data_IF_708546461701
#
_entry.id   IF_708546461701
#
_cell.length_a   1.000
_cell.length_b   1.000
_cell.length_c   1.000
_cell.angle_alpha   90.00
_cell.angle_beta   90.00
_cell.angle_gamma   90.00
#
_symmetry.space_group_name_H-M   'P 1'
#
loop_
_entity.id
_entity.type
_entity.pdbx_description
1 polymer ?
#
# COMPACT_ATOMS: atom_id res chain seq x y z
N UNK A 1 24.87 -7.34 36.00
CA UNK A 1 23.95 -7.35 34.87
C UNK A 1 23.05 -6.32 34.48
N UNK A 2 22.67 -6.02 35.75
CA UNK A 2 20.99 -5.08 35.60
C UNK A 2 21.74 -3.32 35.25
N UNK A 3 22.79 -3.30 35.73
CA UNK A 3 23.52 -1.83 35.51
C UNK A 3 23.61 -1.89 33.80
N UNK A 4 24.27 -2.89 33.57
CA UNK A 4 24.85 -2.83 32.37
C UNK A 4 23.69 -2.81 31.17
N UNK A 5 22.51 -3.79 31.53
CA UNK A 5 21.14 -3.82 30.60
C UNK A 5 20.51 -2.57 30.44
N UNK A 6 20.76 -1.26 31.73
CA UNK A 6 20.04 -0.13 32.01
C UNK A 6 20.90 0.60 30.85
N UNK A 7 22.08 0.95 31.13
CA UNK A 7 23.14 1.87 30.22
C UNK A 7 23.26 1.26 28.53
N UNK A 8 23.08 -0.17 28.11
CA UNK A 8 23.03 -0.44 27.15
C UNK A 8 21.49 -0.03 26.70
N UNK A 9 20.84 -0.25 26.95
CA UNK A 9 19.32 0.19 26.82
C UNK A 9 19.65 1.60 26.90
N UNK A 10 19.72 2.68 27.06
CA UNK A 10 19.48 4.17 27.39
C UNK A 10 21.24 4.10 25.82
N UNK A 11 22.15 3.64 26.03
CA UNK A 11 22.98 4.08 24.68
C UNK A 11 22.49 3.87 23.17
N UNK A 12 21.50 2.82 23.23
CA UNK A 12 20.64 2.28 22.06
C UNK A 12 19.31 3.11 22.02
N UNK A 13 19.11 3.24 23.04
CA UNK A 13 18.11 4.66 22.72
C UNK A 13 18.14 6.22 22.09
N UNK A 14 19.25 6.58 22.70
CA UNK A 14 19.98 8.07 22.65
C UNK A 14 20.46 7.40 20.90
N UNK A 15 21.15 6.57 20.53
CA UNK A 15 21.90 6.42 18.88
C UNK A 15 21.18 6.11 18.20
N UNK A 16 19.98 5.19 18.53
CA UNK A 16 18.75 4.88 17.42
C UNK A 16 18.01 6.46 17.03
N UNK A 17 17.92 6.79 18.26
CA UNK A 17 16.67 8.61 18.74
C UNK A 17 17.65 9.45 17.54
N UNK A 18 18.98 9.88 17.85
CA UNK A 18 19.60 10.35 16.64
C UNK A 18 19.78 9.87 15.32
N UNK A 19 19.88 8.46 15.11
CA UNK A 19 19.71 8.43 13.76
C UNK A 19 18.70 8.16 12.83
N UNK A 20 17.55 8.28 13.55
CA UNK A 20 16.22 8.41 13.19
C UNK A 20 15.34 10.13 13.06
N UNK A 21 15.82 10.62 13.98
CA UNK A 21 15.69 12.21 14.11
C UNK A 21 16.75 12.94 13.12
N UNK A 22 18.14 12.61 12.49
CA UNK A 22 18.83 12.69 11.74
C UNK A 22 17.92 13.76 10.37
N UNK A 23 17.01 13.08 10.25
CA UNK A 23 16.27 13.58 9.13
C UNK A 23 15.23 14.30 8.52
N UNK A 24 15.11 14.28 9.90
CA UNK A 24 14.49 16.18 10.76
C UNK A 24 15.55 16.87 11.38
N UNK A 25 16.82 17.29 11.32
CA UNK A 25 17.30 17.93 11.80
C UNK A 25 17.60 19.45 10.93
N UNK A 26 17.91 20.36 11.93
CA UNK A 26 17.77 21.84 11.68
C UNK A 26 19.57 21.64 10.40
N UNK A 27 19.36 22.51 9.33
CA UNK A 27 20.98 22.28 8.54
C UNK A 27 21.80 22.63 9.50
N UNK A 28 21.64 23.47 10.23
CA UNK A 28 23.14 23.59 11.35
C UNK A 28 23.57 22.66 11.70
N UNK A 29 22.66 21.59 12.16
CA UNK A 29 23.14 20.22 13.01
C UNK A 29 23.43 19.38 11.94
N UNK A 30 23.09 19.75 10.86
CA UNK A 30 24.16 18.52 9.39
C UNK A 30 25.02 18.91 9.27
N UNK A 31 25.64 20.29 9.55
CA UNK A 31 27.21 20.87 9.31
C UNK A 31 28.15 20.12 10.54
N UNK A 32 27.53 19.72 11.81
CA UNK A 32 28.26 19.08 12.59
C UNK A 32 28.49 17.83 12.22
N UNK A 33 27.42 17.55 11.41
CA UNK A 33 28.27 15.70 10.68
C UNK A 33 28.76 16.03 9.32
N UNK A 34 29.01 17.09 9.07
CA UNK A 34 30.75 17.36 7.87
C UNK A 34 31.79 17.01 8.70
N UNK A 35 31.86 16.35 9.76
CA UNK A 35 33.42 15.61 10.31
C UNK A 35 33.06 14.13 10.39
N UNK A 36 31.97 13.35 10.35
CA UNK A 36 31.80 12.47 10.54
C UNK A 36 32.28 11.74 8.54
N UNK A 37 32.11 10.75 8.74
CA UNK A 37 33.02 9.60 7.89
C UNK A 37 31.82 9.99 6.20
N UNK A 38 31.86 10.20 5.46
CA UNK A 38 30.90 9.94 4.00
C UNK A 38 30.07 9.15 4.21
N UNK A 39 30.57 7.31 4.17
CA UNK A 39 29.83 6.33 4.55
C UNK A 39 28.76 6.27 5.03
N UNK A 40 28.58 6.77 6.76
CA UNK A 40 27.86 7.28 7.80
C UNK A 40 26.90 8.48 7.37
N UNK A 41 27.42 9.53 6.25
CA UNK A 41 26.54 10.45 5.86
C UNK A 41 25.21 9.86 5.08
N UNK A 42 25.97 9.24 3.70
CA UNK A 42 25.31 8.37 2.82
C UNK A 42 24.13 7.51 3.52
N UNK A 43 24.42 6.75 4.56
CA UNK A 43 23.42 6.20 5.16
C UNK A 43 22.47 6.82 5.79
N UNK A 44 22.42 7.62 6.39
CA UNK A 44 21.71 8.51 7.41
C UNK A 44 20.63 9.59 6.39
N UNK A 45 21.01 9.23 5.64
CA UNK A 45 20.24 9.94 4.44
C UNK A 45 19.57 8.96 3.70
N UNK A 46 19.31 7.72 4.03
CA UNK A 46 18.60 6.74 3.21
C UNK A 46 17.09 6.55 4.41
N UNK A 47 16.25 5.71 3.54
CA UNK A 47 15.14 5.59 4.13
C UNK A 47 15.05 4.74 4.96
N UNK A 48 16.05 3.48 4.75
CA UNK A 48 16.61 2.64 6.37
C UNK A 48 17.54 3.10 7.16
N UNK A 49 17.98 4.12 7.41
CA UNK A 49 18.43 4.67 8.73
C UNK A 49 16.99 5.13 9.25
N UNK A 50 15.95 5.68 8.50
CA UNK A 50 15.07 5.79 9.68
C UNK A 50 14.51 4.45 10.44
N UNK A 51 14.29 3.60 9.49
CA UNK A 51 13.40 1.88 10.11
C UNK A 51 14.69 1.59 10.94
N UNK A 52 15.59 1.46 10.69
CA UNK A 52 17.12 1.10 11.87
C UNK A 52 17.65 2.13 13.11
N UNK A 53 17.27 3.32 13.18
CA UNK A 53 17.28 4.35 13.78
C UNK A 53 16.06 4.07 14.91
N UNK A 54 14.77 4.05 14.34
CA UNK A 54 13.41 3.78 14.99
C UNK A 54 13.29 2.49 16.07
N UNK A 55 14.23 1.04 15.35
CA UNK A 55 14.09 0.11 15.91
C UNK A 55 14.90 -0.24 16.62
N UNK A 56 16.35 0.09 16.69
CA UNK A 56 17.17 0.47 17.38
C UNK A 56 16.90 1.29 18.93
N UNK A 57 16.14 2.24 18.81
CA UNK A 57 15.68 3.32 19.91
C UNK A 57 14.62 1.86 20.79
N UNK A 58 13.52 1.70 20.06
CA UNK A 58 12.73 0.76 20.15
C UNK A 58 12.85 -0.65 21.15
N UNK A 59 14.06 -1.01 20.88
CA UNK A 59 14.70 -2.17 21.25
C UNK A 59 15.44 -1.61 22.32
N UNK A 60 16.09 -0.38 22.65
CA UNK A 60 16.63 0.07 23.83
C UNK A 60 15.84 0.61 24.79
N UNK A 61 14.96 1.04 24.61
CA UNK A 61 13.49 1.20 25.57
C UNK A 61 13.27 -0.17 26.27
N UNK A 62 12.56 -1.40 25.10
CA UNK A 62 12.70 -2.69 25.95
C UNK A 62 13.67 -2.88 26.84
N UNK A 63 14.85 -2.75 26.61
CA UNK A 63 15.78 -3.08 27.31
C UNK A 63 15.55 -3.15 28.85
N UNK A 64 15.66 -1.22 29.34
CA UNK A 64 15.36 -0.71 30.29
C UNK A 64 14.25 -1.21 30.87
N UNK A 65 12.57 -1.39 30.41
CA UNK A 65 11.95 -2.08 30.30
C UNK A 65 11.95 -3.75 31.28
N UNK A 66 12.74 -4.33 30.81
CA UNK A 66 12.79 -5.29 31.51
C UNK A 66 14.12 -5.04 32.23
N UNK A 67 14.67 -4.44 32.61
CA UNK A 67 15.79 -4.49 33.59
C UNK A 67 15.12 -3.92 35.33
N UNK A 68 13.47 -2.95 34.82
CA UNK A 68 12.75 -2.75 35.62
C UNK A 68 12.21 -3.27 36.53
N UNK A 69 11.84 -4.49 35.73
CA UNK A 69 10.44 -5.50 35.78
C UNK A 69 11.22 -6.29 36.68
N UNK A 70 12.47 -6.78 36.65
CA UNK A 70 13.40 -8.17 36.78
C UNK A 70 13.85 -7.87 37.76
N UNK A 71 13.84 -6.05 38.50
CA UNK A 71 14.44 -6.42 39.62
C UNK A 71 14.18 -6.63 40.84
N UNK A 72 12.97 -7.20 40.98
CA UNK A 72 12.63 -7.38 42.21
C UNK A 72 12.32 -8.59 43.28
N UNK A 73 13.53 -9.57 43.63
CA UNK A 73 13.65 -10.50 44.21
C UNK A 73 15.15 -10.32 45.30
N UNK A 74 15.44 -9.47 45.73
CA UNK A 74 16.79 -9.84 47.12
C UNK A 74 16.49 -11.62 47.36
N UNK A 75 17.01 -12.11 46.91
CA UNK A 75 16.87 -13.56 47.94
C UNK A 75 17.73 -13.51 49.49
N UNK A 76 16.52 -13.25 50.23
CA UNK A 76 16.74 -13.55 51.92
C UNK A 76 17.70 -14.67 51.77
N UNK A 77 18.50 -14.69 52.12
CA UNK A 77 19.52 -16.03 52.71
C UNK A 77 18.62 -17.01 52.62
N UNK A 78 17.85 -18.12 52.48
CA UNK A 78 17.31 -19.31 52.82
C UNK A 78 18.35 -19.99 53.87
N UNK A 79 18.14 -20.19 55.18
CA UNK A 79 18.68 -21.43 56.14
C UNK A 79 19.12 -22.62 55.79
N UNK A 80 19.76 -22.70 55.62
CA UNK A 80 20.33 -24.43 55.49
C UNK A 80 19.44 -25.26 56.01
N UNK A 81 18.74 -25.81 54.75
CA UNK A 81 18.08 -27.61 55.28
C UNK A 81 18.70 -28.36 54.64
N UNK A 82 18.47 -29.48 54.96
CA UNK A 82 19.68 -30.35 54.43
C UNK A 82 18.50 -31.45 53.96
N UNK A 83 18.93 -32.34 52.97
CA UNK A 83 18.75 -33.08 51.87
C UNK A 83 19.05 -33.59 50.48
N UNK A 84 20.31 -34.45 50.66
CA UNK A 84 20.18 -36.40 50.54
C UNK A 84 20.02 -36.59 49.04
N UNK A 85 20.70 -37.62 48.35
CA UNK A 85 21.17 -37.95 47.38
C UNK A 85 20.33 -38.82 47.02
N UNK A 86 20.27 -39.01 45.67
CA UNK A 86 19.69 -40.39 45.03
C UNK A 86 20.32 -40.23 43.75
N UNK A 87 21.18 -41.33 43.33
CA UNK A 87 21.81 -41.60 42.06
C UNK A 87 21.27 -41.52 40.94
N UNK A 88 21.47 -41.76 39.65
CA UNK A 88 21.01 -41.61 38.37
C UNK A 88 20.93 -42.97 37.89
N UNK A 89 19.74 -43.48 36.82
CA UNK A 89 20.22 -44.77 35.68
C UNK A 89 20.31 -44.13 34.43
N UNK A 90 21.26 -45.03 33.81
CA UNK A 90 21.31 -44.32 32.30
C UNK A 90 20.59 -45.92 31.35
N UNK A 91 20.18 -45.42 30.04
CA UNK A 91 19.88 -46.37 29.10
C UNK A 91 19.26 -45.91 28.03
N UNK A 92 20.01 -45.17 27.23
CA UNK A 92 20.86 -46.22 25.93
C UNK A 92 19.70 -47.23 25.11
N UNK A 93 19.34 -46.77 24.39
CA UNK A 93 18.68 -47.38 22.84
C UNK A 93 18.52 -46.86 21.76
N UNK A 94 18.67 -47.83 20.98
CA UNK A 94 19.46 -46.73 19.50
C UNK A 94 18.66 -48.07 18.43
N UNK A 95 18.60 -47.64 17.31
CA UNK A 95 18.24 -48.13 15.92
C UNK A 95 17.01 -48.23 15.72
N UNK A 96 16.66 -48.07 13.92
CA UNK A 96 17.36 -47.87 12.73
C UNK A 96 16.53 -46.81 11.85
N UNK A 97 17.15 -46.45 11.31
CA UNK A 97 17.03 -45.70 9.77
C UNK A 97 16.02 -47.04 8.77
N UNK A 98 14.92 -46.39 7.75
CA UNK A 98 14.61 -46.81 6.75
C UNK A 98 15.33 -46.58 5.27
N UNK A 99 15.43 -46.81 4.43
CA UNK A 99 16.03 -46.41 3.04
C UNK A 99 15.50 -45.83 2.08
N UNK A 100 15.39 -45.21 1.44
CA UNK A 100 14.51 -44.46 0.23
C UNK A 100 14.24 -45.01 -1.05
N UNK A 101 12.86 -45.43 -1.26
CA UNK A 101 12.10 -45.93 -2.56
C UNK A 101 11.97 -45.42 -3.86
N UNK A 102 12.77 -45.83 -4.27
CA UNK A 102 13.10 -45.61 -5.92
C UNK A 102 11.64 -45.41 -6.68
N UNK A 103 12.01 -44.09 -7.36
CA UNK A 103 10.95 -43.38 -8.21
C UNK A 103 10.88 -44.66 -9.91
N UNK A 104 9.98 -44.70 -10.69
CA UNK A 104 9.86 -45.35 -11.85
C UNK A 104 10.43 -44.07 -12.68
N UNK A 105 10.87 -44.71 -14.03
CA UNK A 105 10.92 -43.92 -15.09
C UNK A 105 9.61 -43.64 -16.16
N UNK A 106 9.77 -42.61 -16.85
CA UNK A 106 8.42 -42.12 -17.39
C UNK A 106 8.35 -43.04 -18.84
N UNK A 107 7.70 -43.65 -19.44
CA UNK A 107 7.00 -44.09 -20.49
C UNK A 107 7.18 -42.80 -21.42
N UNK A 108 7.55 -43.63 -22.71
CA UNK A 108 7.99 -42.39 -24.17
C UNK A 108 6.21 -42.42 -24.93
N UNK A 109 6.38 -41.44 -25.55
CA UNK A 109 4.89 -41.32 -26.24
C UNK A 109 4.72 -41.97 -27.52
N UNK A 110 4.35 -43.09 -27.99
CA UNK A 110 3.99 -43.19 -29.30
C UNK A 110 3.10 -42.22 -30.75
N UNK A 111 3.40 -42.02 -31.42
CA UNK A 111 2.78 -41.03 -32.35
C UNK A 111 1.46 -41.82 -33.03
N UNK A 112 0.76 -41.28 -32.58
CA UNK A 112 -0.40 -41.69 -33.48
C UNK A 112 -0.77 -41.29 -34.89
N UNK A 113 -1.22 -41.81 -35.84
CA UNK A 113 -1.51 -42.12 -37.11
C UNK A 113 -2.68 -40.87 -37.54
N UNK A 114 -2.78 -39.98 -38.46
CA UNK A 114 -4.16 -38.94 -38.41
C UNK A 114 -5.29 -39.92 -39.02
N UNK A 115 -6.20 -39.93 -38.87
CA UNK A 115 -7.87 -40.43 -39.36
C UNK A 115 -8.36 -39.48 -40.66
N UNK A 116 -8.75 -39.98 -41.81
CA UNK A 116 -9.47 -38.65 -42.26
C UNK A 116 -10.78 -38.20 -42.03
N UNK A 117 -10.33 -37.00 -42.53
CA UNK A 117 -11.67 -36.00 -42.24
C UNK A 117 -13.08 -36.38 -42.86
N UNK A 118 -13.79 -36.71 -42.36
CA UNK A 118 -15.64 -36.70 -42.48
C UNK A 118 -15.78 -35.60 -42.69
N UNK A 119 -16.36 -34.87 -44.28
CA UNK A 119 -16.78 -34.00 -44.86
C UNK A 119 -18.19 -33.22 -43.68
N UNK A 120 -18.26 -32.01 -42.81
CA UNK A 120 -19.33 -31.76 -42.14
C UNK A 120 -20.79 -31.59 -42.94
N UNK A 121 -22.40 -31.78 -42.49
CA UNK A 121 -22.83 -31.08 -43.12
C UNK A 121 -23.50 -30.16 -42.89
N UNK A 122 -24.43 -29.31 -44.09
CA UNK A 122 -24.88 -28.12 -43.94
C UNK A 122 -24.95 -27.75 -42.83
N UNK A 123 -25.40 -26.81 -42.59
CA UNK A 123 -25.54 -25.68 -41.04
C UNK A 123 -27.46 -25.41 -41.00
N UNK A 124 -28.01 -26.55 -40.13
CA UNK A 124 -29.38 -26.22 -39.79
C UNK A 124 -29.83 -24.48 -39.69
N UNK A 125 -30.54 -24.15 -40.07
CA UNK A 125 -31.60 -23.17 -39.47
C UNK A 125 -31.77 -22.90 -38.47
N UNK A 126 -31.30 -21.89 -37.54
CA UNK A 126 -31.66 -21.46 -36.26
C UNK A 126 -33.09 -21.34 -35.81
N UNK A 127 -33.53 -21.52 -34.80
CA UNK A 127 -34.98 -21.35 -34.54
C UNK A 127 -35.02 -20.09 -34.05
N UNK A 128 -36.44 -18.81 -34.18
CA UNK A 128 -36.64 -17.59 -33.85
C UNK A 128 -36.81 -17.81 -32.13
N UNK A 129 -35.69 -17.17 -31.38
CA UNK A 129 -36.01 -16.77 -30.07
C UNK A 129 -37.52 -16.35 -29.67
N UNK A 130 -38.22 -17.27 -28.84
CA UNK A 130 -39.57 -16.59 -28.14
C UNK A 130 -39.78 -15.30 -27.51
N UNK A 131 -40.46 -14.72 -27.31
CA UNK A 131 -40.67 -13.48 -26.91
C UNK A 131 -40.81 -13.76 -24.98
N UNK A 132 -40.01 -12.94 -24.00
CA UNK A 132 -39.87 -13.06 -23.00
C UNK A 132 -41.37 -12.97 -22.34
N UNK A 133 -41.95 -14.18 -21.28
CA UNK A 133 -42.62 -14.05 -20.78
C UNK A 133 -42.48 -12.83 -19.27
N UNK A 134 -43.54 -12.14 -18.90
CA UNK A 134 -43.24 -10.92 -18.36
C UNK A 134 -43.31 -11.42 -16.81
N UNK A 135 -42.17 -10.91 -16.11
CA UNK A 135 -41.72 -10.99 -14.58
C UNK A 135 -42.81 -10.60 -13.55
N UNK A 136 -43.25 -11.56 -12.42
CA UNK A 136 -44.66 -11.59 -11.36
C UNK A 136 -43.69 -10.63 -10.72
N UNK A 137 -44.68 -9.96 -10.59
CA UNK A 137 -44.79 -8.34 -9.34
C UNK A 137 -43.69 -8.80 -8.24
N UNK A 138 -43.11 -7.78 -7.51
CA UNK A 138 -41.94 -7.99 -6.15
C UNK A 138 -43.49 -8.14 -5.53
N UNK A 139 -42.90 -9.24 -4.50
CA UNK A 139 -43.65 -9.36 -3.23
C UNK A 139 -43.30 -8.00 -1.90
N UNK A 140 -44.41 -7.35 -1.62
CA UNK A 140 -44.21 -6.42 -0.45
C UNK A 140 -43.48 -7.06 0.85
N UNK A 141 -42.20 -5.83 0.58
CA UNK A 141 -41.07 -6.28 1.92
C UNK A 141 -41.98 -5.57 3.45
N UNK A 142 -42.05 -6.61 4.32
CA UNK A 142 -42.07 -5.83 5.60
C UNK A 142 -41.67 -4.75 6.24
N UNK A 143 -42.39 -3.64 6.74
CA UNK A 143 -41.89 -2.64 7.56
C UNK A 143 -40.81 -2.73 8.57
N UNK A 144 -39.72 -2.05 8.83
CA UNK A 144 -38.95 -2.47 9.77
C UNK A 144 -39.06 -1.14 10.46
N UNK A 145 -39.68 -1.74 12.13
CA UNK A 145 -39.93 -0.85 13.01
C UNK A 145 -38.92 0.00 13.35
N UNK A 146 -39.21 1.01 13.88
CA UNK A 146 -38.15 2.75 13.85
C UNK A 146 -37.81 2.26 15.55
N UNK A 147 -36.30 1.77 15.35
CA UNK A 147 -35.75 2.13 16.85
C UNK A 147 -36.00 3.66 17.04
N UNK A 148 -35.64 3.70 18.32
CA UNK A 148 -36.37 4.98 18.98
C UNK A 148 -34.65 5.70 19.31
N UNK A 149 -35.13 7.18 19.05
CA UNK A 149 -33.57 8.38 19.33
C UNK A 149 -32.57 7.70 20.30
N UNK A 150 -31.54 7.61 20.21
CA UNK A 150 -30.53 7.93 21.02
C UNK A 150 -30.25 9.23 21.99
N UNK A 151 -30.08 9.21 23.20
CA UNK A 151 -29.98 10.65 23.40
C UNK A 151 -28.38 11.30 23.01
N UNK A 152 -28.45 12.25 23.12
CA UNK A 152 -27.01 13.24 22.39
C UNK A 152 -25.97 12.75 23.39
N UNK A 153 -24.53 12.99 22.94
CA UNK A 153 -23.62 12.98 23.89
C UNK A 153 -23.11 14.53 24.39
N UNK A 154 -22.97 14.80 25.37
CA UNK A 154 -23.20 15.92 26.14
C UNK A 154 -21.52 16.77 25.67
N UNK A 155 -21.56 17.76 25.32
CA UNK A 155 -20.20 18.95 24.95
C UNK A 155 -18.97 18.42 25.41
N UNK A 156 -18.28 18.05 24.66
CA UNK A 156 -16.75 18.43 25.43
C UNK A 156 -15.71 19.38 25.56
N UNK A 157 -15.19 19.91 26.14
CA UNK A 157 -14.21 21.03 26.41
C UNK A 157 -13.50 21.41 25.59
N UNK A 158 -13.45 22.62 25.03
CA UNK A 158 -12.31 22.58 23.58
C UNK A 158 -11.12 22.23 23.54
N UNK A 159 -10.74 21.44 22.93
CA UNK A 159 -9.37 21.08 22.26
C UNK A 159 -8.44 21.75 21.87
N UNK A 160 -7.09 22.36 22.87
CA UNK A 160 -6.14 23.40 21.93
C UNK A 160 -5.64 22.82 20.81
N UNK A 161 -6.13 23.75 19.71
CA UNK A 161 -5.76 23.69 18.76
C UNK A 161 -3.91 23.59 18.41
N UNK A 162 -3.33 22.54 17.82
CA UNK A 162 -2.70 22.35 17.24
C UNK A 162 -1.83 24.03 16.65
N UNK A 163 -1.41 24.52 17.14
CA UNK A 163 -0.52 25.81 16.52
C UNK A 163 0.80 25.30 15.34
N UNK A 164 0.19 24.60 14.24
CA UNK A 164 1.28 24.47 13.25
C UNK A 164 1.76 25.90 12.93
N UNK A 165 3.06 26.07 12.95
CA UNK A 165 3.96 26.89 12.64
C UNK A 165 3.91 27.21 11.48
N UNK A 166 2.82 28.61 11.18
CA UNK A 166 2.79 28.89 9.74
C UNK A 166 4.01 29.59 9.58
N UNK A 167 5.27 29.53 9.39
CA UNK A 167 6.25 30.19 8.86
C UNK A 167 6.71 30.22 7.56
N UNK A 168 6.24 30.59 6.62
CA UNK A 168 6.53 30.44 5.19
C UNK A 168 8.18 30.43 5.46
N UNK A 169 8.62 29.48 4.18
CA UNK A 169 10.22 30.21 3.94
C UNK A 169 10.17 31.48 3.40
N UNK A 170 10.84 31.99 3.40
CA UNK A 170 11.48 33.75 3.18
C UNK A 170 11.27 33.46 1.41
N UNK A 171 10.55 34.79 0.98
CA UNK A 171 10.92 34.74 -0.31
C UNK A 171 12.60 34.88 -1.32
N UNK A 172 13.04 34.02 -1.37
CA UNK A 172 14.45 33.91 -2.25
C UNK A 172 13.99 35.40 -3.64
N UNK A 173 15.39 35.80 -3.43
CA UNK A 173 15.05 37.51 -4.57
C UNK A 173 14.79 36.57 -5.97
N UNK A 174 13.98 37.64 -6.41
CA UNK A 174 13.18 37.36 -8.18
C UNK A 174 14.43 37.45 -9.07
N UNK A 175 14.75 36.50 -9.26
CA UNK A 175 15.94 36.03 -10.11
C UNK A 175 15.60 36.45 -11.46
N UNK A 176 15.62 37.88 -12.11
CA UNK A 176 15.42 38.21 -13.60
C UNK A 176 16.62 37.71 -14.13
N UNK A 177 16.34 36.84 -14.71
CA UNK A 177 17.73 35.57 -15.78
C UNK A 177 17.35 34.88 -16.78
N UNK A 178 17.92 34.48 -17.91
CA UNK A 178 16.74 33.67 -18.89
C UNK A 178 16.97 32.47 -18.77
N UNK A 179 15.81 31.95 -19.58
CA UNK A 179 14.79 30.97 -19.25
C UNK A 179 15.67 29.66 -19.84
N UNK A 180 17.10 29.54 -19.51
CA UNK A 180 17.92 28.18 -19.61
C UNK A 180 18.77 27.07 -18.47
N UNK A 181 18.10 27.31 -17.13
CA UNK A 181 18.80 26.81 -16.40
C UNK A 181 17.50 26.00 -15.69
N UNK A 182 17.32 24.69 -15.82
CA UNK A 182 16.29 24.27 -14.73
C UNK A 182 17.62 23.46 -14.28
N UNK A 183 17.50 23.87 -12.76
CA UNK A 183 18.73 23.17 -11.92
C UNK A 183 17.74 21.71 -11.63
N UNK A 184 19.02 20.80 -11.46
CA UNK A 184 18.76 19.35 -11.12
C UNK A 184 18.30 19.31 -9.63
N UNK A 185 17.79 20.37 -9.00
CA UNK A 185 16.83 20.71 -7.42
C UNK A 185 15.84 20.89 -8.21
N UNK A 186 15.42 22.07 -8.94
CA UNK A 186 13.74 21.80 -9.98
C UNK A 186 13.52 20.52 -10.77
N UNK A 187 14.10 19.90 -11.25
CA UNK A 187 14.11 18.56 -11.69
C UNK A 187 13.91 17.60 -10.65
N UNK A 188 14.74 17.28 -9.36
CA UNK A 188 14.31 16.87 -8.53
C UNK A 188 13.19 16.90 -7.71
N UNK A 189 12.73 18.32 -7.82
CA UNK A 189 11.31 18.09 -7.22
C UNK A 189 9.68 17.97 -8.40
N UNK A 190 10.11 17.81 -9.28
CA UNK A 190 9.45 17.12 -10.63
C UNK A 190 9.66 15.24 -10.48
N UNK A 191 10.08 15.36 -9.06
CA UNK A 191 10.28 13.51 -9.24
C UNK A 191 9.38 12.90 -9.24
N UNK A 192 9.30 11.76 -10.18
CA UNK A 192 7.69 10.29 -10.49
C UNK A 192 7.46 9.90 -8.77
N UNK A 193 7.98 9.67 -7.87
CA UNK A 193 7.93 9.98 -6.56
C UNK A 193 6.80 10.80 -6.32
N UNK A 194 7.01 11.93 -6.17
CA UNK A 194 6.18 13.16 -5.86
C UNK A 194 4.50 12.94 -6.68
N UNK A 195 4.61 12.82 -8.08
CA UNK A 195 3.84 12.36 -9.05
C UNK A 195 2.69 11.04 -8.29
N UNK A 196 3.31 10.30 -8.14
CA UNK A 196 3.01 9.11 -7.61
C UNK A 196 2.39 9.04 -6.00
N UNK A 197 3.08 10.13 -5.14
CA UNK A 197 1.85 10.27 -4.17
C UNK A 197 0.71 10.74 -4.13
N UNK A 198 0.79 12.20 -5.49
CA UNK A 198 -0.12 12.87 -6.03
C UNK A 198 -1.51 11.92 -6.07
N UNK A 199 -0.79 10.88 -7.57
CA UNK A 199 -1.89 9.61 -7.76
C UNK A 199 -2.81 9.02 -6.74
N UNK A 200 -2.17 8.43 -5.70
CA UNK A 200 -2.48 7.76 -4.61
C UNK A 200 -3.91 8.37 -4.30
N UNK A 201 -3.05 9.92 -3.66
CA UNK A 201 -4.76 10.42 -2.88
C UNK A 201 -5.69 10.89 -3.52
N UNK A 202 -5.25 11.15 -5.31
CA UNK A 202 -6.34 11.37 -6.02
C UNK A 202 -7.54 10.09 -6.12
N UNK A 203 -6.82 9.01 -6.52
CA UNK A 203 -7.35 7.48 -6.57
C UNK A 203 -8.06 7.12 -5.52
N UNK A 204 -7.49 7.58 -4.18
CA UNK A 204 -8.23 7.17 -2.84
C UNK A 204 -9.51 8.36 -3.11
N UNK A 205 -9.63 9.42 -3.33
CA UNK A 205 -10.62 10.71 -3.25
C UNK A 205 -11.50 9.88 -4.36
N UNK A 206 -10.89 9.85 -5.94
CA UNK A 206 -11.99 9.26 -6.54
C UNK A 206 -12.41 7.86 -6.38
N UNK A 207 -12.07 6.59 -5.78
CA UNK A 207 -12.74 5.49 -5.31
C UNK A 207 -13.67 5.86 -4.17
N UNK A 208 -13.54 7.00 -3.14
CA UNK A 208 -14.25 7.26 -2.19
C UNK A 208 -15.76 7.79 -2.90
N UNK A 209 -15.75 8.90 -3.86
CA UNK A 209 -16.90 9.31 -4.17
C UNK A 209 -17.29 7.93 -5.49
N UNK A 210 -16.88 6.91 -5.95
CA UNK A 210 -17.17 5.92 -6.57
C UNK A 210 -18.39 5.02 -5.64
N UNK A 211 -17.62 4.99 -4.01
CA UNK A 211 -18.72 4.39 -3.14
C UNK A 211 -19.64 5.41 -2.87
N UNK A 212 -19.64 6.38 -3.12
CA UNK A 212 -20.73 7.42 -2.39
C UNK A 212 -21.51 7.02 -3.07
N UNK A 213 -21.28 7.29 -4.84
CA UNK A 213 -22.43 7.30 -5.66
C UNK A 213 -23.12 5.80 -6.29
N UNK A 214 -22.29 4.76 -5.81
CA UNK A 214 -22.47 3.35 -5.53
C UNK A 214 -23.81 2.95 -4.51
N UNK A 215 -23.65 3.97 -3.17
CA UNK A 215 -24.48 3.71 -2.15
C UNK A 215 -25.58 4.57 -2.61
N UNK A 216 -25.71 6.00 -3.83
CA UNK A 216 -27.36 6.62 -3.69
C UNK A 216 -27.92 5.74 -4.92
N UNK A 217 -26.97 5.48 -6.04
CA UNK A 217 -27.72 5.46 -7.27
C UNK A 217 -27.78 3.90 -7.27
N UNK A 218 -26.87 2.86 -6.72
CA UNK A 218 -26.98 0.91 -6.52
C UNK A 218 -26.62 0.77 -7.81
N UNK A 219 -25.66 1.34 -8.19
CA UNK A 219 -24.59 0.82 -9.60
C UNK A 219 -23.75 1.91 -9.48
N UNK A 220 -22.72 1.32 -10.19
CA UNK A 220 -21.34 2.66 -10.04
C UNK A 220 -21.91 2.81 -11.75
N UNK A 221 -21.10 4.09 -11.61
CA UNK A 221 -21.30 4.84 -13.28
C UNK A 221 -21.12 4.48 -14.55
N UNK A 222 -21.58 3.77 -15.39
CA UNK A 222 -21.46 2.90 -16.49
C UNK A 222 -20.53 3.92 -16.72
N UNK A 223 -19.40 2.96 -18.18
CA UNK A 223 -18.33 3.53 -18.89
C UNK A 223 -17.57 2.70 -19.70
N UNK A 224 -18.41 2.04 -20.84
CA UNK A 224 -17.11 1.28 -21.73
C UNK A 224 -15.75 1.54 -22.10
N UNK A 225 -15.41 0.63 -22.14
CA UNK A 225 -13.61 0.30 -22.16
C UNK A 225 -13.28 1.52 -21.48
N UNK A 226 -11.75 1.00 -21.14
CA UNK A 226 -10.77 2.01 -19.65
C UNK A 226 -10.21 3.60 -20.95
N UNK A 227 -10.69 4.33 -20.33
CA UNK A 227 -10.82 5.72 -21.04
C UNK A 227 -10.85 6.94 -19.78
N UNK A 228 -10.09 7.88 -19.82
CA UNK A 228 -9.46 8.90 -19.42
C UNK A 228 -10.05 10.49 -19.63
N UNK A 229 -9.66 11.30 -19.47
CA UNK A 229 -9.85 12.66 -20.16
C UNK A 229 -9.17 12.93 -21.51
N UNK A 230 -8.22 12.49 -21.84
CA UNK A 230 -7.95 12.88 -23.46
C UNK A 230 -9.14 12.20 -24.31
N UNK A 231 -9.82 10.79 -23.89
CA UNK A 231 -10.80 9.93 -24.51
C UNK A 231 -12.32 10.41 -24.27
N UNK A 232 -12.40 10.95 -23.11
CA UNK A 232 -14.20 11.55 -22.86
C UNK A 232 -14.06 12.42 -22.09
N UNK A 233 -13.22 13.95 -22.17
CA UNK A 233 -13.21 15.00 -21.91
C UNK A 233 -13.19 15.31 -20.08
N UNK A 234 -13.75 16.51 -19.96
CA UNK A 234 -13.63 16.80 -18.34
C UNK A 234 -14.25 15.82 -17.59
N UNK A 235 -15.13 15.40 -18.29
CA UNK A 235 -16.10 14.28 -17.09
C UNK A 235 -16.15 12.77 -17.69
N UNK A 236 -14.85 12.10 -17.35
CA UNK A 236 -14.68 11.22 -17.83
C UNK A 236 -15.16 9.93 -17.01
N UNK A 237 -15.91 10.43 -15.75
CA UNK A 237 -16.29 9.67 -15.10
C UNK A 237 -17.72 10.36 -15.24
N UNK A 238 -18.82 9.42 -15.71
CA UNK A 238 -20.36 10.17 -16.13
C UNK A 238 -20.95 10.56 -14.65
N UNK A 239 -21.41 11.28 -14.52
CA UNK A 239 -22.57 11.66 -13.37
C UNK A 239 -21.68 11.47 -11.97
N UNK A 240 -20.28 11.95 -11.65
CA UNK A 240 -19.51 11.68 -10.67
C UNK A 240 -19.19 12.91 -9.88
N UNK A 241 -18.49 13.84 -10.49
CA UNK A 241 -18.80 15.62 -10.59
C UNK A 241 -20.16 16.36 -11.47
N UNK A 242 -20.78 16.96 -10.38
CA UNK A 242 -20.03 18.13 -9.50
C UNK A 242 -20.42 17.54 -8.23
N UNK A 243 -21.51 15.97 -8.34
CA UNK A 243 -22.28 15.85 -7.26
C UNK A 243 -21.62 15.04 -6.04
N UNK A 244 -20.70 14.06 -6.34
CA UNK A 244 -19.70 13.27 -5.27
C UNK A 244 -18.13 13.95 -5.41
N UNK A 245 -18.16 14.73 -5.84
CA UNK A 245 -16.76 15.73 -6.30
C UNK A 245 -17.29 16.84 -6.99
N UNK A 246 -16.04 18.01 -6.57
CA UNK A 246 -16.37 19.63 -6.86
C UNK A 246 -15.97 19.20 -8.68
N UNK A 247 -14.83 18.85 -8.80
CA UNK A 247 -14.43 18.52 -10.21
C UNK A 247 -13.53 16.59 -9.81
N UNK A 248 -13.20 16.30 -10.98
CA UNK A 248 -12.56 15.16 -11.42
C UNK A 248 -11.03 15.60 -11.44
N UNK A 249 -10.03 14.77 -10.72
CA UNK A 249 -8.91 14.80 -10.51
C UNK A 249 -8.07 14.64 -12.07
N UNK A 250 -7.03 15.69 -12.55
CA UNK A 250 -6.15 15.19 -13.70
C UNK A 250 -4.72 15.04 -12.77
N UNK A 251 -4.06 14.38 -13.93
CA UNK A 251 -2.99 13.90 -13.51
C UNK A 251 -1.82 14.68 -13.49
N UNK A 252 -1.30 14.83 -12.57
CA UNK A 252 -0.11 15.67 -11.92
C UNK A 252 0.53 15.62 -13.28
N UNK A 253 0.92 15.01 -13.98
CA UNK A 253 2.01 15.60 -15.41
C UNK A 253 0.94 16.24 -16.25
N UNK A 254 -0.15 16.41 -16.38
CA UNK A 254 -0.79 16.97 -17.40
C UNK A 254 -0.35 17.05 -18.88
N UNK A 255 -0.08 15.10 -18.90
CA UNK A 255 0.74 14.73 -20.42
C UNK A 255 -0.67 15.31 -21.49
N UNK A 256 -0.42 16.02 -22.54
CA UNK A 256 -1.31 15.56 -24.03
C UNK A 256 -1.08 15.13 -24.52
N UNK A 257 0.07 14.26 -24.57
CA UNK A 257 0.18 12.98 -25.58
C UNK A 257 -0.86 12.32 -25.49
N UNK A 258 -1.22 10.90 -27.04
CA UNK A 258 -2.09 10.17 -26.57
C UNK A 258 -1.52 9.21 -26.13
N UNK A 259 -1.70 8.46 -25.02
CA UNK A 259 -1.18 7.22 -24.19
C UNK A 259 -0.03 7.93 -23.71
N UNK A 260 0.09 9.21 -23.14
CA UNK A 260 0.61 9.92 -21.84
C UNK A 260 0.24 9.17 -20.62
N UNK A 261 0.89 9.39 -19.47
CA UNK A 261 0.27 9.17 -18.07
C UNK A 261 -1.08 10.09 -17.94
N UNK A 262 -2.35 9.35 -17.44
CA UNK A 262 -3.27 9.71 -16.94
C UNK A 262 -4.28 9.22 -16.16
N UNK A 263 -4.83 9.48 -15.70
CA UNK A 263 -6.31 8.59 -14.77
C UNK A 263 -7.22 7.83 -16.06
N UNK A 264 -7.94 6.82 -15.81
CA UNK A 264 -8.48 5.81 -16.68
C UNK A 264 -9.57 4.90 -15.85
N UNK A 265 -10.98 5.35 -16.58
CA UNK A 265 -11.83 4.10 -15.52
C UNK A 265 -13.04 3.51 -16.67
N UNK A 266 -13.27 2.36 -16.13
CA UNK A 266 -14.26 1.60 -16.61
C UNK A 266 -15.00 0.72 -16.00
N UNK A 267 -16.64 1.06 -16.37
CA UNK A 267 -17.27 -0.19 -15.68
C UNK A 267 -18.43 -0.36 -16.02
N UNK A 268 -19.33 -1.82 -15.95
CA UNK A 268 -20.11 -2.37 -16.47
C UNK A 268 -21.06 -1.79 -15.56
N UNK A 269 -21.11 -0.97 -14.32
CA UNK A 269 -22.48 -0.91 -13.31
C UNK A 269 -22.48 -1.55 -12.23
N UNK A 270 -21.90 -2.85 -12.04
CA UNK A 270 -21.63 -3.57 -11.20
C UNK A 270 -19.73 -4.14 -10.54
N UNK A 271 -18.90 -3.76 -11.44
CA UNK A 271 -17.30 -3.76 -11.14
C UNK A 271 -17.26 -3.02 -12.24
N UNK A 272 -16.32 -2.66 -11.90
CA UNK A 272 -15.32 -1.17 -11.94
C UNK A 272 -13.73 -1.35 -11.79
N UNK A 273 -12.88 -0.68 -12.98
CA UNK A 273 -11.67 -0.39 -12.84
C UNK A 273 -10.98 0.98 -13.10
N UNK A 274 -10.61 0.86 -11.95
CA UNK A 274 -10.08 2.56 -11.66
C UNK A 274 -8.26 2.36 -11.74
N UNK A 275 -7.68 3.80 -12.71
CA UNK A 275 -6.32 3.11 -12.98
C UNK A 275 -5.46 4.86 -12.48
N UNK A 276 -4.20 4.98 -12.30
CA UNK A 276 -3.31 5.61 -13.12
C UNK A 276 -2.57 4.88 -13.88
N UNK A 277 -2.56 5.25 -15.30
CA UNK A 277 -2.22 4.58 -16.53
C UNK A 277 -0.95 5.10 -17.07
N UNK A 278 0.04 4.51 -17.74
CA UNK A 278 1.32 4.84 -18.21
C UNK A 278 2.37 5.92 -17.30
N UNK A 279 2.64 5.34 -15.93
CA UNK A 279 3.27 5.88 -15.15
C UNK A 279 4.65 4.84 -15.01
N UNK A 280 5.47 6.29 -14.69
CA UNK A 280 7.16 6.04 -14.30
C UNK A 280 7.21 5.38 -12.27
N UNK A 281 7.60 4.36 -12.31
CA UNK A 281 7.41 3.82 -10.78
C UNK A 281 8.85 3.93 -10.54
N UNK A 282 10.45 4.52 -11.74
CA UNK A 282 11.22 4.70 -11.32
C UNK A 282 11.63 5.63 -9.93
N UNK A 283 12.45 5.49 -9.12
CA UNK A 283 12.30 5.64 -7.50
C UNK A 283 11.79 6.06 -6.79
N UNK A 284 10.48 5.34 -7.04
CA UNK A 284 9.34 5.12 -6.30
C UNK A 284 8.95 2.99 -5.95
N UNK A 285 9.72 3.05 -4.64
CA UNK A 285 9.73 1.38 -4.33
C UNK A 285 8.66 1.04 -3.78
N UNK A 286 7.24 2.09 -3.80
CA UNK A 286 5.89 1.28 -3.07
C UNK A 286 5.03 2.31 -3.14
N UNK A 287 4.21 1.30 -4.43
CA UNK A 287 2.66 1.44 -4.64
C UNK A 287 1.51 0.95 -3.77
N UNK A 288 2.00 -0.16 -3.37
CA UNK A 288 1.17 -0.57 -2.58
C UNK A 288 0.83 -0.04 -0.79
N UNK A 289 0.56 1.32 -1.03
CA UNK A 289 -0.13 1.97 0.00
C UNK A 289 -1.70 2.09 0.26
N UNK A 290 -2.36 2.00 0.78
CA UNK A 290 -3.76 2.45 0.51
C UNK A 290 -4.73 0.76 -0.23
N UNK A 291 -4.00 -0.11 0.07
CA UNK A 291 -4.52 -1.00 -0.50
C UNK A 291 -4.79 -0.83 -2.64
N UNK A 292 -3.97 0.42 -3.13
CA UNK A 292 -3.87 0.35 -4.44
C UNK A 292 -2.80 -0.85 -5.06
N UNK A 293 -2.87 -1.37 -6.12
CA UNK A 293 -2.43 -2.29 -6.28
C UNK A 293 -2.00 -1.98 -7.84
N UNK A 294 -0.62 -2.66 -8.67
CA UNK A 294 -0.35 -2.48 -9.72
C UNK A 294 -1.04 -3.07 -10.46
N UNK A 295 -1.42 -3.12 -11.29
CA UNK A 295 -1.90 -4.02 -12.45
C UNK A 295 -1.46 -4.52 -13.81
N UNK A 296 -1.27 -6.44 -13.13
CA UNK A 296 -0.30 -7.22 -13.95
C UNK A 296 -0.59 -7.15 -15.46
N UNK A 297 -2.03 -7.12 -15.50
CA UNK A 297 -2.44 -7.27 -17.11
C UNK A 297 -1.37 -6.68 -18.04
N UNK A 298 -1.15 -5.23 -17.60
CA UNK A 298 -0.55 -4.26 -18.70
C UNK A 298 0.87 -4.55 -19.02
N UNK A 299 1.44 -5.61 -18.37
CA UNK A 299 3.06 -5.68 -18.25
C UNK A 299 3.82 -5.09 -17.94
N UNK A 300 3.36 -4.45 -16.61
CA UNK A 300 4.06 -3.13 -16.57
C UNK A 300 5.52 -3.16 -16.34
N UNK A 301 6.41 -2.17 -16.76
CA UNK A 301 7.36 -2.11 -16.48
C UNK A 301 7.74 -0.93 -15.57
N UNK A 302 9.21 -0.57 -14.61
CA UNK A 302 9.11 0.80 -13.66
C UNK A 302 9.18 1.67 -14.90
N UNK A 303 8.93 1.80 -16.19
CA UNK A 303 8.69 3.58 -17.07
C UNK A 303 7.48 3.24 -17.08
N UNK A 304 6.78 2.03 -17.72
CA UNK A 304 5.25 2.22 -17.65
C UNK A 304 4.22 1.07 -17.33
N UNK A 305 3.87 1.69 -16.02
CA UNK A 305 3.34 0.96 -15.04
C UNK A 305 1.77 1.47 -15.16
N UNK A 306 1.12 0.94 -14.91
CA UNK A 306 -0.57 1.56 -14.05
C UNK A 306 -0.55 0.63 -13.10
N UNK A 307 -1.40 1.38 -11.78
CA UNK A 307 -2.40 1.21 -10.76
C UNK A 307 -3.43 1.67 -10.30
N UNK A 308 -3.97 1.49 -9.44
CA UNK A 308 -5.13 1.70 -9.16
C UNK A 308 -6.13 0.83 -8.20
N UNK A 309 -7.21 1.14 -8.37
CA UNK A 309 -8.47 0.13 -7.73
C UNK A 309 -9.23 -0.78 -8.67
N UNK A 310 -9.68 -1.72 -8.32
CA UNK A 310 -10.75 -2.26 -9.26
C UNK A 310 -11.40 -3.16 -8.20
N UNK A 311 -12.51 -3.98 -8.96
CA UNK A 311 -13.42 -4.83 -8.15
C UNK A 311 -12.67 -6.27 -8.84
N UNK A 312 -13.13 -7.17 -8.34
CA UNK A 312 -12.89 -8.68 -8.84
C UNK A 312 -13.49 -8.78 -10.75
N UNK A 313 -14.55 -8.56 -10.70
CA UNK A 313 -15.03 -8.77 -11.87
C UNK A 313 -14.00 -7.76 -13.15
N UNK A 314 -13.26 -6.90 -13.12
CA UNK A 314 -12.22 -5.71 -13.67
C UNK A 314 -10.88 -6.54 -13.53
N UNK A 315 -10.25 -7.29 -12.80
CA UNK A 315 -9.29 -7.63 -12.45
C UNK A 315 -8.63 -7.87 -14.11
N UNK A 316 -9.02 -8.47 -14.55
CA UNK A 316 -8.68 -9.00 -16.32
C UNK A 316 -8.70 -8.13 -17.37
N UNK A 317 -9.73 -7.01 -17.50
CA UNK A 317 -9.48 -5.88 -18.12
C UNK A 317 -8.59 -5.10 -18.42
#
# INVERSE_FOLDING_TARGET
>A
MRVVLILLGLLLLVGGGAVAGAQYAPPDLLKMLDSAPAQARDFLMTPTALYAGAGGAGFGLLLVIIAAVTGGKKKEKPVKAKREKAKPQEAKGEAPEPAPVAKPAPAKPVPAKPAPVAAAPPPQKAPEPRPPEPEPAPAPQPAMAAAAPQPAPAPQPPRPKPQASAQPPAAAPAADGPADKVTLADTARTTPRLHNRRRVSDLVTINDALKAYFKKNGSYPAASGLGGVMERGAAWIPGLAPEFLPELPLDPVASTEAGGPQYVYASDGKDYKLLAHNVSLVGSTSVEVLGVKIDMTRQPTMENASFGYWTPGFAEV
#
